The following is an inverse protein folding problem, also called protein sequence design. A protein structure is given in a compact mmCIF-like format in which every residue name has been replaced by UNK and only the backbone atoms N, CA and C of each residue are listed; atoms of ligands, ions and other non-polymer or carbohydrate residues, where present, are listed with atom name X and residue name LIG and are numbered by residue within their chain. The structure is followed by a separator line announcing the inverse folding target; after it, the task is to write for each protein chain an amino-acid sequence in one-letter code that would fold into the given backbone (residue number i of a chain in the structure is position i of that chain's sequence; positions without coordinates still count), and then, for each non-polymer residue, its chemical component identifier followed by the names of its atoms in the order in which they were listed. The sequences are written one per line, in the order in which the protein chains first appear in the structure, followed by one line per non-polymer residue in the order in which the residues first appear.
data_IF_966569851422
#
_entry.id   IF_966569851422
#
_cell.length_a   1.000
_cell.length_b   1.000
_cell.length_c   1.000
_cell.angle_alpha   90.00
_cell.angle_beta   90.00
_cell.angle_gamma   90.00
#
_symmetry.space_group_name_H-M   'P 1'
#
loop_
_entity.id
_entity.type
_entity.pdbx_description
1 polymer ?
#
# COMPACT_ATOMS: atom_id res chain seq x y z
N UNK A 1 -20.34 8.31 -2.47
CA UNK A 1 -20.78 7.62 -1.94
C UNK A 1 -21.12 7.94 -0.62
N UNK A 2 -22.55 7.29 -0.01
CA UNK A 2 -23.61 8.30 0.56
C UNK A 2 -23.53 7.78 1.70
N UNK A 3 -23.16 8.44 3.29
CA UNK A 3 -23.41 6.99 4.49
C UNK A 3 -24.29 6.50 4.33
N UNK A 4 -25.45 6.88 3.82
CA UNK A 4 -26.87 6.21 4.03
C UNK A 4 -26.65 4.72 3.79
N UNK A 5 -26.42 4.54 2.20
CA UNK A 5 -26.29 3.30 1.90
C UNK A 5 -25.61 2.27 2.89
N UNK A 6 -24.38 3.00 2.82
CA UNK A 6 -23.75 2.12 3.89
C UNK A 6 -24.29 1.91 5.24
N UNK A 7 -24.90 2.34 5.80
CA UNK A 7 -25.94 1.79 7.28
C UNK A 7 -26.94 0.68 6.76
N UNK A 8 -27.49 1.36 5.68
CA UNK A 8 -28.53 0.56 5.24
C UNK A 8 -28.46 -0.48 4.49
N UNK A 9 -27.59 -0.72 3.82
CA UNK A 9 -27.37 -2.14 3.28
C UNK A 9 -26.13 -3.10 3.92
N UNK A 10 -25.46 -2.73 4.66
CA UNK A 10 -24.39 -3.44 5.07
C UNK A 10 -25.17 -4.24 6.03
N UNK A 11 -25.44 -4.26 6.86
CA UNK A 11 -25.14 -5.01 8.06
C UNK A 11 -25.81 -6.31 7.71
N UNK A 12 -26.66 -6.34 6.59
CA UNK A 12 -27.39 -7.32 6.96
C UNK A 12 -26.81 -8.64 6.32
N UNK A 13 -25.54 -8.61 5.33
CA UNK A 13 -25.52 -9.34 4.35
C UNK A 13 -23.63 -10.04 4.75
N UNK A 14 -23.31 -9.25 5.69
CA UNK A 14 -21.82 -9.17 5.83
C UNK A 14 -21.94 -10.68 6.47
N UNK A 15 -22.12 -11.06 7.45
CA UNK A 15 -22.78 -12.08 7.96
C UNK A 15 -22.31 -13.41 6.71
N UNK A 16 -22.89 -13.33 6.50
CA UNK A 16 -22.74 -14.80 5.25
C UNK A 16 -22.00 -14.83 4.18
N UNK A 17 -20.45 -13.94 4.34
CA UNK A 17 -19.37 -14.03 3.71
C UNK A 17 -18.50 -15.54 3.93
N UNK A 18 -18.40 -15.96 2.88
CA UNK A 18 -17.97 -17.15 3.51
C UNK A 18 -16.98 -16.72 3.82
N UNK A 19 -15.80 -17.17 4.22
CA UNK A 19 -14.36 -17.31 4.67
C UNK A 19 -13.38 -17.09 3.91
N UNK A 20 -13.50 -18.10 2.93
CA UNK A 20 -12.82 -18.67 2.21
C UNK A 20 -12.82 -17.32 1.04
N UNK A 21 -14.11 -17.01 0.27
CA UNK A 21 -14.04 -15.17 0.00
C UNK A 21 -13.55 -14.47 0.21
N UNK A 22 -13.53 -14.12 1.88
CA UNK A 22 -13.12 -13.09 2.63
C UNK A 22 -11.60 -13.16 2.89
N UNK A 23 -11.06 -14.00 2.94
CA UNK A 23 -9.71 -14.12 2.85
C UNK A 23 -9.12 -13.44 1.60
N UNK A 24 -9.75 -13.79 0.35
CA UNK A 24 -8.72 -13.31 -0.85
C UNK A 24 -9.28 -11.94 -0.78
N UNK A 25 -10.32 -11.70 -0.49
CA UNK A 25 -10.60 -10.13 -1.11
C UNK A 25 -10.12 -9.52 0.39
N UNK A 26 -9.93 -9.97 1.50
CA UNK A 26 -9.37 -9.24 2.90
C UNK A 26 -8.09 -9.06 2.80
N UNK A 27 -7.50 -9.20 1.62
CA UNK A 27 -5.34 -9.61 1.96
C UNK A 27 -5.06 -8.67 1.27
N UNK A 28 -5.93 -7.46 1.98
CA UNK A 28 -4.86 -6.25 1.88
C UNK A 28 -3.89 -6.17 2.51
N UNK A 29 -2.75 -5.42 2.31
CA UNK A 29 -1.51 -4.59 2.71
C UNK A 29 -1.31 -3.57 2.23
N UNK A 30 -1.01 -2.71 3.78
CA UNK A 30 -0.11 -1.05 3.42
C UNK A 30 0.93 -1.58 3.59
N UNK A 31 1.46 -0.77 2.85
CA UNK A 31 3.09 -1.23 2.53
C UNK A 31 4.02 0.18 2.79
N UNK A 32 4.76 0.54 3.29
CA UNK A 32 5.31 1.55 3.53
C UNK A 32 6.95 1.91 2.60
N UNK A 33 7.60 2.80 2.36
CA UNK A 33 8.37 2.93 1.86
C UNK A 33 8.90 4.77 1.62
N UNK A 34 10.30 4.78 1.87
CA UNK A 34 10.63 6.18 1.85
C UNK A 34 11.41 6.42 0.36
N UNK A 35 11.55 7.73 0.01
CA UNK A 35 11.93 7.91 -0.87
C UNK A 35 13.25 9.36 -0.23
N UNK A 36 14.10 9.69 -1.35
CA UNK A 36 14.47 10.70 -0.70
C UNK A 36 13.88 11.87 -0.90
N UNK A 37 13.50 12.26 -1.98
CA UNK A 37 12.94 13.31 -2.37
C UNK A 37 11.59 13.39 -2.97
N UNK A 38 10.51 14.43 -3.23
CA UNK A 38 9.20 14.18 -3.50
C UNK A 38 9.44 13.87 -4.79
N UNK A 39 10.50 14.44 -5.76
CA UNK A 39 10.35 14.44 -7.33
C UNK A 39 10.45 12.11 -7.52
N UNK A 40 11.16 11.94 -6.86
CA UNK A 40 11.81 10.16 -6.74
C UNK A 40 10.04 9.47 -6.02
N UNK A 41 9.93 10.01 -5.44
CA UNK A 41 8.17 9.37 -4.96
C UNK A 41 7.25 9.78 -5.51
N UNK A 42 7.13 10.62 -6.17
CA UNK A 42 6.07 10.99 -7.06
C UNK A 42 6.40 10.09 -8.82
N UNK A 43 7.59 10.18 -8.91
CA UNK A 43 7.38 9.48 -10.15
C UNK A 43 7.19 7.49 -9.89
N UNK A 44 7.77 7.25 -8.72
CA UNK A 44 7.25 5.82 -8.13
C UNK A 44 6.08 5.52 -8.44
N UNK A 45 5.45 6.27 -7.77
CA UNK A 45 3.67 6.42 -7.44
C UNK A 45 3.16 6.13 -8.50
N UNK A 46 3.37 6.83 -9.59
CA UNK A 46 2.80 6.99 -11.05
C UNK A 46 3.26 5.32 -11.58
N UNK A 47 4.38 4.44 -11.75
CA UNK A 47 5.21 3.89 -12.20
C UNK A 47 4.42 2.55 -11.39
N UNK A 48 4.15 2.53 -9.80
CA UNK A 48 3.13 1.47 -8.86
C UNK A 48 1.81 1.50 -9.29
N UNK A 49 1.26 2.52 -9.69
CA UNK A 49 -0.15 2.47 -10.22
C UNK A 49 -0.46 2.23 -11.46
N UNK A 50 0.76 2.48 -12.45
CA UNK A 50 0.60 2.21 -13.90
C UNK A 50 0.94 0.79 -13.71
N UNK A 51 1.42 0.31 -13.04
CA UNK A 51 1.69 -1.59 -13.16
C UNK A 51 0.90 -2.45 -12.34
N UNK A 52 -0.13 -1.84 -12.11
CA UNK A 52 -1.05 -2.44 -11.34
C UNK A 52 -0.58 -3.13 -9.81
N UNK A 53 0.46 -2.59 -9.26
CA UNK A 53 1.24 -3.03 -8.42
C UNK A 53 0.92 -2.43 -7.16
N UNK A 54 0.57 -1.14 -7.35
CA UNK A 54 -0.72 -0.73 -6.12
C UNK A 54 -2.06 -0.34 -6.80
N UNK A 55 -3.11 0.12 -5.45
CA UNK A 55 -4.28 0.72 -5.87
C UNK A 55 -4.33 1.76 -5.60
N UNK A 56 -3.70 2.39 -4.47
CA UNK A 56 -3.43 3.61 -4.13
C UNK A 56 -2.30 3.89 -3.51
N UNK A 57 -1.21 4.42 -3.53
CA UNK A 57 -0.44 5.17 -3.33
C UNK A 57 -0.43 6.26 -2.49
N UNK A 58 -0.40 6.92 -1.36
CA UNK A 58 0.00 8.28 -0.64
C UNK A 58 1.49 8.47 -0.72
N UNK A 59 1.46 9.78 -0.97
CA UNK A 59 2.69 10.32 -0.58
C UNK A 59 2.72 11.63 0.01
N UNK A 60 3.25 11.29 1.55
CA UNK A 60 3.01 11.84 2.42
C UNK A 60 3.95 13.41 2.70
N UNK A 61 4.05 14.19 3.70
CA UNK A 61 5.08 15.79 3.65
C UNK A 61 6.32 14.81 4.20
N UNK A 62 7.35 15.47 3.87
CA UNK A 62 9.04 15.00 4.16
C UNK A 62 8.63 14.58 5.92
N UNK A 63 9.71 13.93 6.20
CA UNK A 63 9.80 13.77 7.48
C UNK A 63 11.65 13.56 7.85
N UNK A 64 11.67 13.38 8.78
CA UNK A 64 13.12 13.49 9.01
C UNK A 64 13.19 11.93 10.16
N UNK A 65 14.13 11.21 9.38
CA UNK A 65 14.00 9.76 9.35
C UNK A 65 15.58 9.49 10.79
N UNK A 66 15.80 8.90 11.36
CA UNK A 66 16.65 8.64 12.69
C UNK A 66 17.17 6.99 12.69
N UNK A 67 18.10 7.05 12.31
CA UNK A 67 18.29 5.41 11.93
C UNK A 67 20.17 5.13 12.16
N UNK A 68 20.04 3.66 12.14
CA UNK A 68 21.81 3.38 12.65
C UNK A 68 22.15 2.70 11.12
N UNK A 69 23.04 3.24 10.97
CA UNK A 69 23.97 2.72 9.35
C UNK A 69 25.32 3.01 9.18
N UNK A 70 25.40 1.37 9.49
CA UNK A 70 27.14 1.17 9.46
C UNK A 70 28.02 1.33 10.81
N UNK A 71 26.93 1.36 11.83
CA UNK A 71 27.62 1.65 13.16
C UNK A 71 27.34 3.13 13.51
N UNK A 72 27.03 4.03 12.83
CA UNK A 72 26.51 5.42 13.11
C UNK A 72 25.25 5.73 13.27
N UNK A 73 24.91 6.79 13.56
CA UNK A 73 24.16 7.31 13.82
C UNK A 73 23.62 8.27 13.12
N UNK A 74 22.59 8.12 12.12
CA UNK A 74 22.10 9.31 10.60
C UNK A 74 21.11 9.63 10.79
N UNK A 75 20.73 10.71 10.36
CA UNK A 75 19.15 11.64 10.06
C UNK A 75 19.22 12.34 8.96
N UNK A 76 18.45 12.29 8.23
CA UNK A 76 18.22 12.54 6.85
C UNK A 76 16.43 12.60 7.01
N UNK A 77 16.43 13.26 5.58
CA UNK A 77 14.85 13.92 5.33
C UNK A 77 14.29 13.09 4.46
N UNK A 78 13.21 12.22 4.72
CA UNK A 78 12.64 11.38 3.21
C UNK A 78 11.11 11.44 3.11
N UNK A 79 10.60 11.11 1.83
CA UNK A 79 9.25 11.35 1.40
C UNK A 79 8.60 10.12 1.75
N UNK A 80 7.97 10.12 2.75
CA UNK A 80 7.00 8.50 2.85
C UNK A 80 6.07 8.31 1.91
N UNK A 81 6.28 7.01 1.44
CA UNK A 81 4.78 6.49 0.98
C UNK A 81 3.89 5.29 1.29
N UNK A 82 2.46 5.64 1.42
CA UNK A 82 2.12 4.26 1.73
C UNK A 82 0.97 3.70 0.79
N UNK A 83 1.29 2.78 0.85
CA UNK A 83 0.80 1.97 -0.42
C UNK A 83 -0.50 1.06 0.08
N UNK A 84 -1.55 0.81 -0.59
CA UNK A 84 -2.53 -0.03 -0.49
C UNK A 84 -2.22 -0.76 -1.70
N UNK A 85 -2.22 -2.34 -1.48
CA UNK A 85 -1.71 -3.61 -2.63
C UNK A 85 -2.41 -4.62 -1.48
N UNK A 86 -2.35 -5.71 -2.49
CA UNK A 86 -2.90 -6.66 -2.11
C UNK A 86 -2.02 -8.05 -2.03
N UNK A 87 -1.51 -8.61 -0.94
CA UNK A 87 -0.53 -9.77 -1.01
C UNK A 87 -0.61 -10.42 -2.66
N UNK A 88 -1.42 -10.67 -3.55
CA UNK A 88 -1.02 -11.42 -4.63
C UNK A 88 -0.18 -10.30 -5.09
N UNK A 89 -0.37 -9.08 -5.21
CA UNK A 89 0.25 -7.79 -6.08
C UNK A 89 1.70 -7.91 -5.59
N UNK A 90 1.98 -7.86 -4.23
CA UNK A 90 3.31 -7.67 -3.19
C UNK A 90 4.30 -7.98 -3.72
N UNK A 91 4.56 -9.39 -4.45
CA UNK A 91 6.18 -9.52 -4.97
C UNK A 91 5.92 -8.40 -6.42
N UNK A 92 5.00 -8.34 -7.09
CA UNK A 92 5.60 -7.60 -8.26
C UNK A 92 5.88 -5.91 -7.66
N UNK A 93 5.10 -5.55 -6.52
CA UNK A 93 5.45 -4.13 -5.84
C UNK A 93 6.29 -4.38 -5.59
N UNK A 94 7.17 -5.09 -4.96
CA UNK A 94 8.46 -5.02 -3.91
C UNK A 94 9.55 -4.85 -5.37
N UNK A 95 9.20 -5.83 -6.22
CA UNK A 95 10.25 -5.75 -7.06
C UNK A 95 10.33 -4.40 -7.83
N UNK A 96 9.51 -3.57 -8.25
CA UNK A 96 9.64 -2.74 -8.91
C UNK A 96 9.94 -1.46 -7.73
N UNK A 97 9.87 -1.61 -6.66
CA UNK A 97 10.03 -0.24 -5.58
C UNK A 97 11.54 -0.97 -5.95
N UNK A 98 12.35 -1.78 -5.79
CA UNK A 98 13.62 -2.35 -5.44
C UNK A 98 14.41 -1.86 -6.53
N UNK A 99 13.90 -2.14 -8.31
CA UNK A 99 14.77 -1.51 -9.12
C UNK A 99 14.71 -0.47 -9.29
N UNK A 100 13.51 0.63 -8.33
CA UNK A 100 13.58 2.09 -9.03
C UNK A 100 14.20 2.72 -7.64
N UNK A 101 14.71 2.11 -6.60
CA UNK A 101 15.03 3.22 -5.54
C UNK A 101 16.54 3.31 -5.31
N UNK A 102 16.69 4.49 -5.37
CA UNK A 102 18.26 4.79 -5.31
C UNK A 102 19.12 4.20 -4.51
N UNK A 103 18.60 3.77 -2.98
CA UNK A 103 19.04 3.47 -1.93
C UNK A 103 19.56 1.69 -1.71
N UNK A 104 20.71 1.62 -1.30
CA UNK A 104 21.03 0.21 -1.46
C UNK A 104 20.17 -0.79 -0.26
N UNK A 105 19.83 -0.09 0.27
CA UNK A 105 18.89 -0.79 1.48
C UNK A 105 17.61 -0.17 1.67
N UNK A 106 16.49 -0.15 0.58
CA UNK A 106 15.29 0.49 1.06
C UNK A 106 14.49 -0.14 2.03
N UNK A 107 13.64 0.70 2.57
CA UNK A 107 12.68 0.34 3.32
C UNK A 107 11.35 0.01 2.60
N UNK A 108 11.04 -1.33 2.76
CA UNK A 108 9.83 -2.01 2.58
C UNK A 108 9.30 -2.51 3.19
N UNK A 109 8.32 -2.52 4.21
CA UNK A 109 7.58 -3.45 4.85
C UNK A 109 6.14 -3.42 4.61
N UNK A 110 5.32 -4.34 4.83
CA UNK A 110 3.96 -4.14 4.75
C UNK A 110 3.55 -5.02 6.33
N UNK A 111 2.39 -4.32 6.49
CA UNK A 111 1.62 -4.92 7.60
C UNK A 111 -0.19 -5.26 6.72
N UNK A 112 -0.60 -6.30 7.75
CA UNK A 112 -1.85 -6.74 6.86
C UNK A 112 -2.87 -5.73 7.14
N UNK A 113 -4.00 -5.51 6.48
CA UNK A 113 -5.27 -5.20 6.75
C UNK A 113 -6.29 -5.94 7.63
N UNK A 114 -6.55 -5.75 8.81
CA UNK A 114 -7.66 -7.10 9.57
C UNK A 114 -8.85 -6.82 9.02
N UNK A 115 -9.01 -5.40 8.75
CA UNK A 115 -10.43 -4.65 8.74
C UNK A 115 -10.58 -3.68 7.81
N UNK A 116 -11.84 -3.35 6.90
CA UNK A 116 -11.97 -2.28 6.55
C UNK A 116 -13.01 -2.22 5.45
N UNK A 117 -13.67 -1.29 5.22
CA UNK A 117 -15.04 -1.42 4.31
C UNK A 117 -14.88 -2.44 3.04
N UNK A 118 -15.57 -3.15 2.94
CA UNK A 118 -16.11 -3.81 1.85
C UNK A 118 -16.00 -3.30 0.74
N UNK A 119 -16.35 -2.37 0.20
CA UNK A 119 -16.49 -1.82 -0.63
C UNK A 119 -15.03 -1.49 -1.44
N UNK A 120 -14.61 -0.66 -0.41
CA UNK A 120 -12.80 -0.14 -0.51
C UNK A 120 -12.24 -1.20 -0.78
N UNK A 121 -11.83 -2.61 -0.15
CA UNK A 121 -11.04 -3.54 -0.39
C UNK A 121 -11.31 -4.06 -1.59
N UNK A 122 -12.43 -4.01 -2.01
CA UNK A 122 -12.64 -4.68 -3.16
C UNK A 122 -12.22 -4.06 -4.33
N UNK A 123 -12.47 -2.83 -3.68
CA UNK A 123 -11.74 -2.14 -5.39
C UNK A 123 -10.10 -1.79 -4.92
N UNK A 124 -9.92 -1.89 -4.13
CA UNK A 124 -7.99 -1.85 -4.13
C UNK A 124 -7.72 -3.54 -4.66
N UNK A 125 -8.54 -4.93 -4.20
CA UNK A 125 -8.53 -5.89 -4.88
C UNK A 125 -9.01 -5.85 -6.88
N UNK A 126 -9.58 -5.25 -7.14
CA UNK A 126 -10.17 -4.84 -8.55
C UNK A 126 -8.56 -3.96 -9.12
N UNK A 127 -8.56 -3.09 -9.00
CA UNK A 127 -7.55 -1.79 -9.33
C UNK A 127 -5.60 -2.91 -9.51
N UNK A 128 -5.68 -4.01 -8.32
CA UNK A 128 -4.38 -4.04 -8.60
C UNK A 128 -4.80 -5.95 -9.27
N UNK A 129 -5.83 -6.16 -9.99
CA UNK A 129 -5.67 -7.46 -10.77
C UNK A 129 -5.16 -6.91 -12.25
N UNK A 130 -4.82 -8.36 -12.25
CA UNK A 130 -4.04 -8.33 -13.64
C UNK A 130 -5.32 -9.34 -14.30
N UNK A 131 -5.73 -8.91 -15.58
CA UNK A 131 -6.31 -10.04 -15.90
C UNK A 131 -6.62 -9.52 -17.99
#
# INVERSE_FOLDING_TARGET
MNCCNWGCALPKNEPEMKPGLNQDMNDILLVFTNLPDASSAEKLAHQLIAARAAACVNQLAPCTSIYRWKGNIETSTEVPLLIKTTRTAYPRLEKLIREAHPYELPEIIAVPVTTGLPAYLGWVNEATGIT
#
